data_IF_349640450146
#
_entry.id   IF_349640450146
#
_cell.length_a   1.000
_cell.length_b   1.000
_cell.length_c   1.000
_cell.angle_alpha   90.00
_cell.angle_beta   90.00
_cell.angle_gamma   90.00
#
_symmetry.space_group_name_H-M   'P 1'
#
loop_
_entity.id
_entity.type
_entity.pdbx_description
1 polymer ?
#
# COMPACT_ATOMS: atom_id res chain seq x y z
N UNK A 1 -3.57 -27.96 68.68
CA UNK A 1 -2.79 -28.41 69.36
C UNK A 1 -0.87 -27.46 69.57
N UNK A 2 -0.63 -26.57 68.68
CA UNK A 2 0.13 -25.56 69.22
C UNK A 2 0.01 -25.07 70.97
N UNK A 3 -1.02 -24.72 71.31
CA UNK A 3 -1.23 -24.19 72.72
C UNK A 3 -0.83 -25.29 73.56
N UNK A 4 -1.93 -26.31 73.31
CA UNK A 4 -1.65 -27.36 74.41
C UNK A 4 -0.06 -27.34 74.85
N UNK A 5 0.62 -28.15 73.75
CA UNK A 5 1.86 -28.19 73.79
C UNK A 5 2.47 -26.99 74.42
N UNK A 6 2.26 -25.94 73.83
CA UNK A 6 3.52 -25.08 74.70
C UNK A 6 2.54 -25.04 76.34
N UNK A 7 1.53 -24.96 76.46
CA UNK A 7 0.93 -25.19 78.00
C UNK A 7 1.81 -26.25 78.65
N UNK A 8 1.89 -27.37 78.05
CA UNK A 8 2.61 -28.56 78.74
C UNK A 8 4.07 -28.80 78.89
N UNK A 9 4.83 -27.64 77.90
CA UNK A 9 6.53 -27.33 78.12
C UNK A 9 6.36 -26.32 79.12
N UNK A 10 5.17 -25.75 79.25
CA UNK A 10 5.52 -24.01 80.38
C UNK A 10 5.36 -24.91 81.93
N UNK A 11 4.38 -25.84 81.75
CA UNK A 11 4.20 -26.98 83.25
C UNK A 11 5.61 -27.50 83.34
N UNK A 12 5.97 -28.24 81.95
CA UNK A 12 6.94 -28.88 82.95
C UNK A 12 8.35 -27.90 83.01
N UNK A 13 8.61 -27.20 82.22
CA UNK A 13 9.57 -26.05 82.90
C UNK A 13 8.86 -25.15 84.22
N UNK A 14 8.14 -25.40 84.31
CA UNK A 14 7.44 -24.64 85.59
C UNK A 14 7.94 -25.47 87.06
N UNK A 15 7.89 -26.86 86.45
CA UNK A 15 7.98 -28.17 87.67
C UNK A 15 9.41 -27.98 87.90
N UNK A 16 10.21 -28.04 86.51
CA UNK A 16 11.27 -28.18 86.55
C UNK A 16 12.19 -27.09 87.20
N UNK A 17 11.96 -25.97 87.28
CA UNK A 17 12.38 -24.58 87.95
C UNK A 17 11.95 -25.33 89.92
N UNK A 18 10.87 -25.37 89.93
CA UNK A 18 10.13 -25.74 91.48
C UNK A 18 11.42 -26.39 91.76
N UNK A 19 11.78 -27.80 91.42
CA UNK A 19 12.07 -28.99 91.51
C UNK A 19 13.90 -28.41 91.86
N UNK A 20 14.26 -27.86 90.74
CA UNK A 20 15.58 -26.96 91.17
C UNK A 20 16.12 -26.32 92.15
N UNK A 21 14.75 -25.42 92.34
CA UNK A 21 14.76 -24.26 93.57
C UNK A 21 14.75 -25.35 94.96
N UNK A 22 13.75 -26.36 95.02
CA UNK A 22 14.06 -27.04 96.28
C UNK A 22 14.99 -27.72 96.76
N UNK A 23 16.19 -28.55 95.93
CA UNK A 23 17.23 -28.95 96.35
C UNK A 23 18.27 -27.70 96.30
N UNK A 24 18.06 -26.43 96.01
CA UNK A 24 19.10 -25.71 96.12
C UNK A 24 20.03 -25.44 97.45
N UNK A 25 19.11 -25.76 99.06
CA UNK A 25 19.27 -26.26 100.34
C UNK A 25 20.89 -27.13 100.29
N UNK A 26 20.54 -28.28 99.50
CA UNK A 26 21.20 -29.49 99.95
C UNK A 26 22.82 -29.61 99.28
N UNK A 27 23.19 -28.75 98.17
CA UNK A 27 23.93 -29.11 96.90
C UNK A 27 24.97 -27.77 96.57
N UNK A 28 25.64 -28.36 96.12
CA UNK A 28 27.21 -27.19 95.72
C UNK A 28 26.02 -26.36 94.55
N UNK A 29 26.43 -25.17 94.39
CA UNK A 29 25.62 -24.20 93.80
C UNK A 29 26.57 -24.31 92.05
N UNK A 30 27.63 -24.67 92.07
CA UNK A 30 28.43 -25.04 90.28
C UNK A 30 27.60 -26.21 90.06
N UNK A 31 27.37 -27.33 90.82
CA UNK A 31 26.54 -28.82 89.94
C UNK A 31 25.23 -28.19 90.12
N UNK A 32 24.54 -27.09 90.77
CA UNK A 32 22.94 -26.69 89.94
C UNK A 32 23.03 -25.99 89.07
N UNK A 33 23.79 -25.24 88.62
CA UNK A 33 23.88 -24.34 87.58
C UNK A 33 24.26 -25.50 86.45
N UNK A 34 25.09 -26.27 86.34
CA UNK A 34 25.30 -27.07 85.63
C UNK A 34 23.73 -28.23 85.29
N UNK A 35 23.32 -28.70 86.35
CA UNK A 35 21.36 -29.38 85.97
C UNK A 35 20.43 -28.64 85.14
N UNK A 36 20.93 -27.45 85.96
CA UNK A 36 20.26 -26.02 85.31
C UNK A 36 20.28 -26.05 83.88
N UNK A 37 21.54 -25.86 83.20
CA UNK A 37 22.14 -25.47 81.93
C UNK A 37 21.92 -26.59 81.14
N UNK A 38 21.84 -28.12 81.49
CA UNK A 38 21.56 -29.58 80.99
C UNK A 38 20.02 -29.69 80.81
N UNK A 39 19.29 -28.53 81.56
CA UNK A 39 17.82 -28.90 81.50
C UNK A 39 17.11 -27.90 80.37
N UNK A 40 17.48 -26.72 80.70
CA UNK A 40 17.24 -25.74 79.84
C UNK A 40 17.86 -26.17 78.35
N UNK A 41 18.98 -27.11 78.05
CA UNK A 41 19.11 -27.81 76.89
C UNK A 41 18.14 -28.47 76.75
N UNK A 42 18.18 -29.33 77.67
CA UNK A 42 16.87 -30.46 76.74
C UNK A 42 15.56 -29.76 76.54
N UNK A 43 15.23 -28.75 77.21
CA UNK A 43 13.88 -28.06 76.41
C UNK A 43 14.17 -27.33 75.40
N UNK A 44 15.27 -26.87 75.43
CA UNK A 44 15.58 -26.29 73.83
C UNK A 44 15.69 -27.36 72.70
N UNK A 45 16.51 -28.58 72.92
CA UNK A 45 15.81 -29.61 71.76
C UNK A 45 14.63 -30.04 71.95
N UNK A 46 14.00 -30.09 72.64
CA UNK A 46 12.18 -30.07 72.83
C UNK A 46 11.50 -29.33 71.72
N UNK A 47 11.77 -27.66 71.70
CA UNK A 47 11.62 -26.90 71.20
C UNK A 47 11.80 -26.78 70.25
N UNK A 48 13.14 -27.24 69.43
CA UNK A 48 13.70 -27.36 68.52
C UNK A 48 12.96 -28.43 67.81
N UNK A 49 12.74 -29.39 68.39
CA UNK A 49 12.65 -30.61 67.64
C UNK A 49 10.67 -30.67 67.04
N UNK A 50 9.82 -29.97 67.97
CA UNK A 50 8.75 -29.16 67.94
C UNK A 50 8.77 -28.49 66.78
N UNK A 51 9.52 -27.64 66.24
CA UNK A 51 9.24 -26.75 65.34
C UNK A 51 9.44 -27.46 63.95
N UNK A 52 10.72 -28.14 63.91
CA UNK A 52 11.20 -28.98 62.70
C UNK A 52 10.15 -30.08 63.00
N UNK A 53 8.83 -30.73 63.68
CA UNK A 53 7.83 -31.21 63.29
C UNK A 53 6.76 -30.46 62.67
N UNK A 54 6.32 -29.31 63.02
CA UNK A 54 5.76 -28.24 62.53
C UNK A 54 5.82 -27.62 61.31
N UNK A 55 7.16 -27.30 60.90
CA UNK A 55 7.83 -27.01 59.79
C UNK A 55 7.35 -28.57 58.88
N UNK A 56 7.62 -29.70 59.24
CA UNK A 56 7.69 -31.07 58.72
C UNK A 56 6.09 -31.39 58.43
N UNK A 57 5.50 -31.08 59.56
CA UNK A 57 4.14 -31.22 59.06
C UNK A 57 3.08 -30.26 58.17
N UNK A 58 3.33 -29.23 58.29
CA UNK A 58 3.00 -27.94 57.08
C UNK A 58 3.63 -28.31 55.73
N UNK A 59 4.75 -28.47 56.03
CA UNK A 59 5.52 -29.19 54.08
C UNK A 59 4.44 -30.65 53.71
N UNK A 60 4.78 -31.40 54.63
CA UNK A 60 3.74 -32.17 54.42
C UNK A 60 2.35 -32.44 53.63
N UNK A 61 1.61 -31.68 54.27
CA UNK A 61 0.13 -30.71 54.30
C UNK A 61 0.34 -30.34 52.97
N UNK A 62 1.48 -29.15 52.61
CA UNK A 62 1.35 -28.48 51.25
C UNK A 62 2.02 -29.39 50.12
N UNK A 63 2.63 -30.86 50.06
CA UNK A 63 3.12 -31.58 49.29
C UNK A 63 2.08 -31.47 48.29
N UNK A 64 1.36 -32.77 48.72
CA UNK A 64 -0.06 -32.80 47.74
C UNK A 64 -0.39 -31.67 46.75
N UNK A 65 -0.02 -30.67 47.57
CA UNK A 65 -1.07 -29.52 46.42
C UNK A 65 0.02 -28.86 45.17
N UNK A 66 1.76 -29.09 45.80
CA UNK A 66 2.46 -28.72 45.12
C UNK A 66 2.78 -29.74 43.87
N UNK A 67 2.76 -30.99 44.36
CA UNK A 67 2.73 -32.31 43.08
C UNK A 67 1.72 -31.65 42.14
N UNK A 68 0.97 -31.66 43.12
CA UNK A 68 -0.89 -31.43 41.58
C UNK A 68 -0.94 -30.07 41.29
N UNK A 69 0.16 -29.30 41.63
CA UNK A 69 0.39 -27.80 40.75
C UNK A 69 1.25 -28.00 39.81
N UNK A 70 2.65 -29.19 39.96
CA UNK A 70 3.78 -29.11 39.25
C UNK A 70 2.79 -30.45 38.18
N UNK A 71 2.35 -31.23 38.65
CA UNK A 71 1.54 -32.19 37.42
C UNK A 71 1.01 -31.29 36.38
N UNK A 72 -0.05 -30.08 36.47
CA UNK A 72 -0.58 -29.26 35.89
C UNK A 72 -0.09 -28.87 35.53
N UNK A 73 1.67 -27.93 35.49
CA UNK A 73 2.11 -27.35 34.59
C UNK A 73 2.75 -28.19 34.04
N UNK A 74 3.14 -28.89 33.94
CA UNK A 74 4.21 -30.38 33.09
C UNK A 74 3.15 -30.37 32.16
N UNK A 75 1.80 -30.63 32.61
CA UNK A 75 0.80 -30.95 31.56
C UNK A 75 0.51 -29.62 30.48
N UNK A 76 0.16 -28.76 30.97
CA UNK A 76 0.47 -27.23 30.24
C UNK A 76 1.68 -27.08 29.28
N UNK A 77 2.79 -27.61 30.16
CA UNK A 77 4.31 -27.04 29.07
C UNK A 77 4.14 -28.27 27.70
N UNK A 78 3.99 -29.93 27.93
CA UNK A 78 3.35 -30.70 27.26
C UNK A 78 2.46 -30.06 25.89
N UNK A 79 1.31 -30.04 26.63
CA UNK A 79 0.18 -29.36 25.12
C UNK A 79 0.69 -28.10 24.82
N UNK A 80 1.70 -27.37 25.51
CA UNK A 80 2.23 -25.96 24.37
C UNK A 80 2.95 -26.74 23.74
N UNK A 81 3.91 -27.52 24.05
CA UNK A 81 5.31 -28.19 22.95
C UNK A 81 4.73 -29.11 22.16
N UNK A 82 3.98 -29.85 22.27
CA UNK A 82 3.07 -31.09 21.15
C UNK A 82 1.98 -30.84 20.44
N UNK A 83 1.16 -29.45 21.21
CA UNK A 83 -0.22 -29.15 21.00
C UNK A 83 -0.95 -29.95 21.95
N UNK A 84 -1.98 -29.82 22.29
CA UNK A 84 -3.27 -30.59 23.04
C UNK A 84 -4.35 -30.55 21.92
N UNK A 85 -5.74 -31.84 22.28
CA UNK A 85 -6.54 -31.91 22.18
C UNK A 85 -7.75 -32.11 23.27
N UNK A 86 -7.16 -31.46 24.42
CA UNK A 86 -8.07 -32.39 25.54
C UNK A 86 -8.17 -30.82 26.05
N UNK A 87 -9.79 -30.90 26.49
CA UNK A 87 -10.61 -29.34 26.28
C UNK A 87 -10.56 -28.74 27.96
N UNK A 88 -9.90 -29.52 29.16
CA UNK A 88 -9.86 -28.81 29.69
C UNK A 88 -8.17 -28.51 29.98
N UNK A 89 -7.23 -29.19 29.43
CA UNK A 89 -6.13 -28.18 29.35
C UNK A 89 -5.63 -27.35 28.30
N UNK A 90 -6.48 -27.29 27.31
CA UNK A 90 -6.59 -26.14 26.45
C UNK A 90 -7.37 -25.04 27.21
N UNK A 91 -8.05 -25.02 27.69
CA UNK A 91 -8.85 -23.80 28.49
C UNK A 91 -8.64 -23.72 29.94
N UNK A 92 -7.51 -24.17 30.15
CA UNK A 92 -6.38 -23.81 31.15
C UNK A 92 -5.33 -23.09 31.22
N UNK A 93 -4.78 -23.83 29.48
CA UNK A 93 -3.49 -22.96 29.27
C UNK A 93 -4.42 -21.26 28.45
N UNK A 94 -5.45 -20.95 27.52
CA UNK A 94 -6.31 -19.92 27.26
C UNK A 94 -6.69 -18.96 28.48
N UNK A 95 -6.97 -19.79 29.61
CA UNK A 95 -7.29 -18.71 30.67
C UNK A 95 -5.89 -18.23 31.39
N UNK A 96 -4.62 -18.82 31.43
CA UNK A 96 -3.53 -18.66 31.36
C UNK A 96 -2.82 -17.32 30.70
N UNK A 97 -3.46 -17.59 29.22
CA UNK A 97 -2.65 -16.92 28.55
C UNK A 97 -3.70 -15.31 28.38
N UNK A 98 -5.11 -15.54 28.87
CA UNK A 98 -5.82 -14.25 29.16
C UNK A 98 -5.75 -13.08 29.95
N UNK A 99 -4.58 -13.65 31.47
CA UNK A 99 -4.69 -13.31 32.35
C UNK A 99 -3.30 -13.22 32.65
N UNK A 100 -2.08 -13.17 31.54
CA UNK A 100 -0.85 -13.43 32.10
C UNK A 100 -0.33 -12.55 33.70
N UNK A 101 -1.02 -11.93 33.84
CA UNK A 101 -0.36 -11.15 35.47
C UNK A 101 -0.39 -11.94 36.29
N UNK A 102 -1.95 -12.38 36.09
CA UNK A 102 -1.92 -13.97 37.55
C UNK A 102 -0.98 -15.20 37.85
N UNK A 103 -0.48 -15.41 35.96
CA UNK A 103 0.81 -16.32 36.12
C UNK A 103 1.79 -15.48 36.22
N UNK A 104 2.05 -14.29 36.29
CA UNK A 104 3.66 -13.45 36.56
C UNK A 104 3.21 -13.28 38.39
N UNK A 105 2.31 -13.39 38.58
CA UNK A 105 1.71 -13.10 40.28
C UNK A 105 2.54 -14.64 40.92
N UNK A 106 2.07 -15.38 39.90
CA UNK A 106 2.55 -16.84 41.10
C UNK A 106 3.78 -17.44 40.55
N UNK A 107 4.55 -17.22 39.68
CA UNK A 107 5.32 -17.62 39.02
C UNK A 107 6.73 -16.46 39.54
N UNK A 108 7.02 -15.03 39.71
CA UNK A 108 7.55 -14.26 40.14
C UNK A 108 7.46 -13.75 41.48
N UNK A 109 8.87 -13.68 42.17
CA UNK A 109 9.40 -12.70 43.29
C UNK A 109 9.35 -11.59 42.82
N UNK A 110 9.53 -10.77 43.63
CA UNK A 110 9.41 -9.39 43.48
C UNK A 110 9.70 -8.66 42.13
N UNK A 111 11.40 -9.31 41.96
CA UNK A 111 11.66 -8.78 40.96
C UNK A 111 11.06 -9.11 39.14
N UNK A 112 10.41 -10.47 39.16
CA UNK A 112 10.20 -11.06 38.12
C UNK A 112 8.80 -10.39 37.71
N UNK A 113 8.18 -9.95 38.66
CA UNK A 113 6.61 -9.03 38.20
C UNK A 113 7.15 -7.85 37.57
N UNK A 114 8.04 -7.24 38.12
CA UNK A 114 8.39 -5.52 37.71
C UNK A 114 8.90 -5.84 36.08
N UNK A 115 9.52 -6.98 35.81
CA UNK A 115 10.22 -7.07 34.17
C UNK A 115 9.07 -7.42 33.57
N UNK A 116 8.05 -8.55 34.27
CA UNK A 116 6.94 -8.66 33.52
C UNK A 116 6.19 -7.39 32.91
N UNK A 117 5.81 -6.92 33.74
CA UNK A 117 4.76 -5.81 34.30
C UNK A 117 5.59 -4.56 32.53
N UNK A 118 6.82 -4.58 32.98
CA UNK A 118 7.32 -3.79 31.91
C UNK A 118 7.17 -4.58 29.93
N UNK A 119 7.08 -5.84 30.03
CA UNK A 119 6.89 -6.59 28.71
C UNK A 119 5.73 -6.39 28.66
N UNK A 120 4.56 -6.51 29.49
CA UNK A 120 3.26 -6.54 29.38
C UNK A 120 2.76 -5.18 29.31
N UNK A 121 2.96 -4.09 29.65
CA UNK A 121 2.88 -2.64 29.19
C UNK A 121 3.35 -2.35 27.56
N UNK A 122 4.44 -3.61 27.17
CA UNK A 122 4.43 -2.73 25.76
C UNK A 122 3.23 -3.74 25.31
N UNK A 123 3.02 -4.49 25.20
CA UNK A 123 2.02 -5.66 24.57
C UNK A 123 0.45 -4.66 25.03
N UNK A 124 0.19 -4.22 26.01
CA UNK A 124 -1.04 -3.83 26.61
C UNK A 124 -1.15 -2.29 25.80
N UNK A 125 0.01 -1.33 25.39
CA UNK A 125 -0.06 -0.37 24.41
C UNK A 125 -1.37 -0.32 23.20
N UNK A 126 -1.08 -1.63 22.96
CA UNK A 126 -1.90 -1.85 21.57
C UNK A 126 -3.30 -2.57 21.71
N UNK A 127 -3.93 -2.12 22.08
CA UNK A 127 -5.39 -2.39 22.08
C UNK A 127 -6.22 -3.26 21.24
N UNK A 128 -5.49 -3.53 19.54
CA UNK A 128 -6.18 -3.87 18.50
C UNK A 128 -5.08 -5.31 18.39
N UNK A 129 -3.63 -5.37 19.62
CA UNK A 129 -3.15 -6.66 19.70
C UNK A 129 -3.92 -7.66 20.86
N UNK A 130 -4.45 -7.13 21.54
CA UNK A 130 -5.09 -7.37 22.65
C UNK A 130 -6.72 -8.15 22.03
N UNK A 131 -7.55 -7.60 21.33
CA UNK A 131 -8.23 -8.46 20.33
C UNK A 131 -8.35 -9.28 19.35
N UNK A 132 -6.72 -8.88 19.31
CA UNK A 132 -6.74 -10.27 18.06
C UNK A 132 -6.27 -11.15 18.89
N UNK A 133 -5.60 -10.98 19.90
CA UNK A 133 -4.97 -13.03 21.08
C UNK A 133 -6.74 -13.02 21.47
N UNK A 134 -7.58 -12.04 21.82
CA UNK A 134 -8.58 -12.73 22.52
C UNK A 134 -9.39 -13.78 21.37
N UNK A 135 -9.58 -12.84 19.96
CA UNK A 135 -9.94 -13.27 19.38
C UNK A 135 -9.58 -14.98 18.78
N UNK A 136 -8.23 -14.57 19.07
CA UNK A 136 -7.49 -16.36 18.52
C UNK A 136 -7.32 -17.40 19.81
N UNK A 137 -7.54 -16.60 20.60
CA UNK A 137 -8.25 -17.63 21.92
C UNK A 137 -9.09 -18.52 22.35
N UNK A 138 -10.34 -17.57 21.99
CA UNK A 138 -11.80 -18.07 21.54
C UNK A 138 -11.38 -19.23 20.03
N UNK A 139 -11.24 -18.97 19.23
CA UNK A 139 -11.08 -19.81 18.08
C UNK A 139 -10.48 -21.73 18.35
N UNK A 140 -9.14 -20.85 19.32
CA UNK A 140 -8.55 -22.16 19.88
C UNK A 140 -9.29 -22.68 21.14
N UNK A 141 -10.33 -22.45 21.58
CA UNK A 141 -11.23 -22.62 22.64
C UNK A 141 -12.29 -23.46 21.85
N UNK A 142 -13.12 -22.92 20.56
CA UNK A 142 -13.93 -23.85 19.85
C UNK A 142 -13.38 -24.53 19.29
N UNK A 143 -12.49 -24.80 18.26
CA UNK A 143 -11.97 -25.54 17.16
C UNK A 143 -11.32 -26.72 18.58
N UNK A 144 -11.62 -26.90 19.81
CA UNK A 144 -10.71 -27.52 20.69
C UNK A 144 -9.31 -28.41 20.55
N UNK A 145 -9.01 -27.56 19.89
CA UNK A 145 -7.23 -27.91 19.42
C UNK A 145 -6.31 -26.80 19.56
N UNK A 146 -5.24 -27.34 20.34
CA UNK A 146 -3.89 -26.51 20.60
C UNK A 146 -2.54 -26.77 19.86
N UNK A 147 -2.61 -25.86 18.88
CA UNK A 147 -0.84 -25.91 17.98
C UNK A 147 -0.10 -26.26 18.95
N UNK A 148 0.54 -26.50 18.67
CA UNK A 148 2.13 -26.78 19.12
C UNK A 148 2.73 -24.92 19.38
N UNK A 149 4.07 -24.79 19.70
CA UNK A 149 5.15 -23.87 19.77
C UNK A 149 5.38 -23.82 18.68
N UNK A 150 6.16 -25.72 18.10
CA UNK A 150 6.55 -25.58 16.74
C UNK A 150 6.18 -25.36 15.60
N UNK A 151 4.38 -25.68 15.49
CA UNK A 151 3.43 -25.51 14.34
C UNK A 151 3.64 -23.74 14.46
N UNK A 152 2.75 -23.25 15.61
CA UNK A 152 3.03 -21.73 15.87
C UNK A 152 4.40 -21.12 14.99
N UNK A 153 5.76 -21.73 15.53
CA UNK A 153 6.95 -21.11 15.01
C UNK A 153 7.00 -21.38 13.21
N UNK A 154 6.63 -22.46 12.94
CA UNK A 154 6.74 -22.79 11.17
C UNK A 154 5.21 -21.82 10.43
N UNK A 155 4.78 -21.55 11.25
CA UNK A 155 3.59 -20.77 10.93
C UNK A 155 4.35 -19.55 10.53
N UNK A 156 4.74 -19.20 11.66
CA UNK A 156 5.36 -17.51 11.72
C UNK A 156 6.35 -17.33 11.07
N UNK A 157 7.39 -18.33 10.67
CA UNK A 157 8.38 -18.57 9.81
C UNK A 157 7.79 -18.87 8.03
N UNK A 158 6.67 -19.48 8.03
CA UNK A 158 6.26 -19.69 6.80
C UNK A 158 5.60 -17.77 6.45
N UNK A 159 4.86 -17.14 6.78
CA UNK A 159 4.41 -15.94 7.07
C UNK A 159 5.34 -14.64 6.98
N UNK A 160 6.66 -15.02 8.10
CA UNK A 160 7.50 -14.11 7.84
C UNK A 160 8.50 -14.69 6.18
N UNK A 161 8.80 -15.44 5.62
CA UNK A 161 8.96 -15.72 4.19
C UNK A 161 8.35 -15.77 3.29
N UNK A 162 7.17 -15.32 3.45
CA UNK A 162 6.19 -15.15 2.53
C UNK A 162 6.14 -13.68 2.18
N UNK A 163 6.26 -12.72 3.70
CA UNK A 163 5.69 -11.47 3.38
C UNK A 163 7.14 -10.92 3.20
N UNK A 164 8.44 -11.73 3.02
CA UNK A 164 9.86 -10.78 3.49
C UNK A 164 9.77 -10.21 4.38
N UNK A 165 10.95 -9.19 4.99
CA UNK A 165 11.17 -8.36 6.34
C UNK A 165 10.52 -7.32 5.67
N UNK A 166 9.77 -6.24 6.66
CA UNK A 166 8.85 -5.28 6.19
C UNK A 166 9.81 -4.05 7.54
N UNK A 167 9.89 -3.27 7.21
CA UNK A 167 10.37 -1.45 7.96
C UNK A 167 9.14 -1.04 7.66
N UNK A 168 8.89 -0.86 9.17
CA UNK A 168 7.59 0.18 9.24
C UNK A 168 7.95 1.58 9.86
N UNK A 169 7.19 2.38 9.56
CA UNK A 169 7.24 3.65 10.29
C UNK A 169 8.97 4.42 9.74
N UNK A 170 9.03 3.89 8.54
CA UNK A 170 10.43 4.56 8.03
C UNK A 170 10.04 6.28 7.72
N UNK A 171 10.54 7.17 7.87
CA UNK A 171 10.61 8.29 6.94
C UNK A 171 11.51 9.02 6.55
N UNK A 172 10.99 9.72 5.63
CA UNK A 172 11.69 10.80 4.68
C UNK A 172 12.92 11.50 5.16
N UNK A 173 14.31 11.65 5.29
CA UNK A 173 14.72 12.87 5.62
C UNK A 173 15.00 13.46 4.75
N UNK A 174 14.39 13.94 3.04
CA UNK A 174 14.45 14.57 2.32
C UNK A 174 13.65 14.03 1.37
N UNK A 175 13.21 15.25 0.57
CA UNK A 175 12.18 15.12 -0.57
C UNK A 175 13.30 14.33 -1.57
N UNK A 176 12.29 13.90 -3.29
CA UNK A 176 12.52 13.05 -3.76
C UNK A 176 13.67 14.03 -4.67
N UNK A 177 14.72 13.74 -5.29
CA UNK A 177 15.24 14.38 -6.27
C UNK A 177 15.31 14.37 -7.82
N UNK A 178 15.31 15.06 -8.55
CA UNK A 178 15.25 15.21 -10.07
C UNK A 178 14.88 13.59 -10.48
N UNK A 179 15.76 13.03 -10.25
CA UNK A 179 15.51 11.68 -10.66
C UNK A 179 14.40 10.41 -9.89
N UNK A 180 13.96 11.40 -8.70
CA UNK A 180 12.67 10.47 -7.77
C UNK A 180 13.61 10.04 -6.71
N UNK A 181 14.60 9.97 -6.31
CA UNK A 181 15.46 9.18 -5.73
C UNK A 181 15.45 9.34 -4.11
N UNK A 182 14.75 8.87 -3.26
CA UNK A 182 14.32 9.68 -1.89
C UNK A 182 15.65 8.87 -0.45
N UNK A 183 15.68 9.96 0.33
CA UNK A 183 16.52 9.74 1.23
C UNK A 183 15.74 9.14 2.41
N UNK A 184 15.66 8.17 3.74
CA UNK A 184 14.72 7.55 4.79
C UNK A 184 15.69 6.88 5.96
N UNK A 185 14.96 7.50 7.09
CA UNK A 185 15.40 7.12 7.97
C UNK A 185 14.94 5.72 8.40
N UNK A 186 15.39 4.77 9.12
CA UNK A 186 14.29 3.43 9.34
C UNK A 186 14.96 3.24 10.84
N UNK A 187 13.85 3.68 11.93
CA UNK A 187 14.69 3.76 13.08
C UNK A 187 14.52 2.25 13.57
N UNK A 188 13.66 1.16 13.54
CA UNK A 188 13.61 -0.17 14.11
C UNK A 188 13.73 -0.90 12.50
N UNK A 189 13.99 -2.39 12.57
CA UNK A 189 14.89 -2.26 13.85
C UNK A 189 16.96 -1.63 13.20
N UNK A 190 17.80 -2.54 14.60
CA UNK A 190 18.91 -1.75 14.23
C UNK A 190 19.98 -2.82 14.29
N UNK A 191 20.68 -2.78 13.11
CA UNK A 191 20.74 -2.41 12.01
C UNK A 191 19.28 -3.06 11.43
N UNK A 192 18.97 -2.13 10.00
CA UNK A 192 17.90 -2.40 9.42
C UNK A 192 17.91 -3.41 8.94
N UNK A 193 19.10 -3.75 8.27
CA UNK A 193 19.38 -4.95 7.49
C UNK A 193 19.04 -4.94 5.95
N UNK A 194 18.62 -3.85 5.12
CA UNK A 194 18.55 -3.16 3.49
C UNK A 194 19.62 -3.86 3.02
N UNK A 195 19.90 -4.64 1.95
CA UNK A 195 21.35 -4.63 1.47
C UNK A 195 21.30 -3.50 0.19
N UNK A 196 22.61 -3.23 -0.02
CA UNK A 196 22.52 -2.86 -0.98
C UNK A 196 22.31 -2.85 -2.75
N UNK A 197 21.49 -2.86 -3.81
CA UNK A 197 21.12 -2.91 -4.96
C UNK A 197 19.90 -4.33 -4.79
N UNK A 198 18.88 -4.55 -3.72
CA UNK A 198 17.97 -5.10 -3.43
C UNK A 198 16.65 -4.24 -3.75
N UNK A 199 15.72 -4.46 -4.35
CA UNK A 199 14.42 -4.19 -4.83
C UNK A 199 13.47 -4.19 -3.90
N UNK A 200 13.07 -3.59 -3.39
CA UNK A 200 11.85 -3.38 -2.29
C UNK A 200 10.37 -2.47 -2.58
N UNK A 201 9.33 -2.76 -1.93
CA UNK A 201 8.14 -2.04 -2.31
C UNK A 201 7.69 -1.21 -1.34
N UNK A 202 7.54 0.15 -1.95
CA UNK A 202 7.35 1.39 -1.16
C UNK A 202 6.03 1.60 -0.36
N UNK A 203 5.55 1.68 0.30
CA UNK A 203 3.85 1.98 1.36
C UNK A 203 3.75 3.38 1.78
N UNK A 204 2.87 3.97 1.25
CA UNK A 204 2.74 4.80 2.41
C UNK A 204 1.55 4.80 3.13
N UNK A 205 2.28 4.90 4.74
CA UNK A 205 1.33 4.97 5.86
C UNK A 205 -0.15 5.53 6.02
N UNK A 206 -0.79 5.46 6.42
CA UNK A 206 -2.60 5.93 6.57
C UNK A 206 -3.34 5.43 6.70
N UNK A 207 -4.50 6.04 6.54
CA UNK A 207 -5.58 5.75 6.69
C UNK A 207 -6.06 5.60 5.14
N UNK A 208 -6.92 4.52 4.36
CA UNK A 208 -7.92 4.49 3.11
C UNK A 208 -8.36 5.59 2.87
N UNK A 209 -8.62 6.48 1.45
CA UNK A 209 -9.54 7.28 1.56
C UNK A 209 -10.59 7.29 0.53
N UNK A 210 -11.74 6.32 1.07
CA UNK A 210 -12.72 5.59 -0.07
C UNK A 210 -12.84 6.34 -0.90
N UNK A 211 -13.44 8.37 -0.61
CA UNK A 211 -13.90 8.98 -1.60
C UNK A 211 -13.03 9.79 -2.64
N UNK A 212 -11.34 9.41 -2.16
CA UNK A 212 -10.41 10.07 -2.75
C UNK A 212 -9.20 8.75 -2.73
N UNK A 213 -9.73 7.75 -3.40
CA UNK A 213 -8.21 6.35 -3.30
C UNK A 213 -7.19 6.79 -3.53
N UNK A 214 -7.02 7.78 -4.58
CA UNK A 214 -6.06 8.75 -5.16
C UNK A 214 -5.05 9.52 -3.92
N UNK A 215 -5.71 9.80 -2.63
CA UNK A 215 -5.22 10.69 -1.59
C UNK A 215 -4.99 9.62 -0.57
N UNK A 216 -5.40 8.50 -0.24
CA UNK A 216 -5.41 7.72 0.81
C UNK A 216 -4.05 7.09 0.72
N UNK A 217 -3.46 6.87 1.80
CA UNK A 217 -2.40 5.58 1.66
C UNK A 217 -2.78 4.62 0.75
N UNK A 218 -1.20 4.59 -0.18
CA UNK A 218 -1.39 3.64 -1.71
C UNK A 218 0.23 3.34 -1.36
N UNK A 219 0.58 2.08 -2.47
CA UNK A 219 1.06 2.15 -3.36
C UNK A 219 1.77 2.82 -3.80
N UNK A 220 3.25 3.22 -3.50
CA UNK A 220 4.07 4.63 -4.21
C UNK A 220 5.14 3.56 -5.44
N UNK A 221 5.73 2.49 -4.97
CA UNK A 221 6.35 1.55 -6.72
C UNK A 221 7.58 1.13 -5.93
N UNK A 222 8.08 0.57 -7.03
CA UNK A 222 9.41 -0.49 -6.82
C UNK A 222 10.57 0.47 -6.78
N UNK A 223 11.36 0.06 -5.67
CA UNK A 223 12.40 1.14 -5.54
C UNK A 223 13.82 0.31 -4.96
N UNK A 224 15.07 0.51 -5.67
CA UNK A 224 15.98 -0.34 -5.46
C UNK A 224 17.18 0.81 -4.51
N UNK A 225 17.49 -0.62 -3.18
CA UNK A 225 18.18 0.54 -2.10
C UNK A 225 19.57 1.04 -3.03
N UNK A 226 20.25 1.80 -2.93
CA UNK A 226 21.10 3.00 -3.89
C UNK A 226 22.25 2.83 -2.88
N UNK A 227 21.92 2.95 -1.41
CA UNK A 227 22.69 3.46 -0.64
C UNK A 227 22.31 2.72 1.02
N UNK A 228 22.79 1.66 1.86
CA UNK A 228 22.45 1.62 3.11
C UNK A 228 23.59 1.90 4.30
N UNK A 229 22.45 2.36 5.23
CA UNK A 229 23.18 2.94 6.50
C UNK A 229 23.10 1.99 7.47
N UNK A 230 23.22 1.98 9.00
CA UNK A 230 22.09 1.02 10.27
C UNK A 230 21.18 1.72 10.34
N UNK A 231 20.69 3.01 9.81
CA UNK A 231 19.27 3.45 10.66
C UNK A 231 18.79 4.23 9.50
N UNK A 232 19.23 4.25 8.29
CA UNK A 232 18.98 5.22 6.55
C UNK A 232 19.79 4.41 6.09
N UNK A 233 18.29 4.71 4.57
CA UNK A 233 18.96 3.94 3.27
C UNK A 233 18.33 5.01 2.21
N UNK A 234 18.97 4.85 1.32
CA UNK A 234 18.82 5.58 -0.05
C UNK A 234 18.16 4.29 -1.27
N UNK A 235 16.50 5.09 -1.61
CA UNK A 235 16.27 4.47 -2.32
C UNK A 235 15.84 4.95 -3.73
N UNK A 236 16.30 4.79 -5.17
CA UNK A 236 15.69 5.12 -6.53
C UNK A 236 14.99 4.32 -6.85
N UNK A 237 13.86 4.96 -8.04
CA UNK A 237 12.83 4.23 -8.26
C UNK A 237 13.29 3.58 -9.34
N UNK A 238 12.77 2.20 -9.40
CA UNK A 238 12.99 1.31 -10.46
C UNK A 238 12.24 1.46 -12.04
N UNK A 239 11.21 2.09 -11.69
CA UNK A 239 10.52 2.82 -13.13
C UNK A 239 10.40 4.20 -12.87
N UNK A 240 10.79 5.07 -13.96
CA UNK A 240 10.73 6.72 -13.67
C UNK A 240 8.89 6.78 -12.93
N UNK A 241 9.15 7.63 -11.98
CA UNK A 241 8.02 8.24 -11.06
C UNK A 241 6.98 9.00 -11.93
N UNK A 242 5.88 8.82 -12.34
CA UNK A 242 4.96 10.00 -12.60
C UNK A 242 4.81 11.05 -12.35
N UNK A 243 4.63 12.35 -12.69
CA UNK A 243 4.71 13.56 -11.60
C UNK A 243 3.53 13.24 -10.66
N UNK A 244 2.39 12.54 -10.46
CA UNK A 244 1.86 12.64 -9.64
C UNK A 244 2.41 12.09 -8.38
N UNK A 245 2.75 10.77 -8.73
CA UNK A 245 3.45 9.62 -7.49
C UNK A 245 5.09 10.88 -6.95
N UNK A 246 5.59 11.38 -7.52
CA UNK A 246 6.94 12.31 -7.57
C UNK A 246 6.81 13.57 -6.44
N UNK A 247 5.30 14.37 -7.24
CA UNK A 247 4.58 15.27 -5.84
C UNK A 247 3.80 14.79 -4.78
N UNK A 248 3.28 13.43 -5.17
CA UNK A 248 2.73 13.33 -4.00
C UNK A 248 3.79 12.35 -3.23
N UNK A 249 5.17 12.03 -3.22
CA UNK A 249 6.44 11.19 -2.36
C UNK A 249 7.09 12.69 -2.20
N UNK A 250 7.46 13.76 -2.69
CA UNK A 250 7.76 15.28 -2.18
C UNK A 250 6.82 15.71 -0.87
N UNK A 251 5.28 15.94 -1.47
CA UNK A 251 4.65 16.01 -0.39
C UNK A 251 4.16 15.61 0.78
N UNK A 252 4.26 14.27 0.65
CA UNK A 252 3.70 13.24 2.08
C UNK A 252 4.94 13.65 3.13
N UNK A 253 4.11 13.67 4.34
CA UNK A 253 4.85 13.68 5.80
C UNK A 253 4.25 12.52 6.42
N UNK A 254 3.52 11.65 5.53
CA UNK A 254 3.04 10.44 6.44
C UNK A 254 4.73 9.36 6.59
N UNK A 255 4.20 8.47 7.78
CA UNK A 255 5.48 7.33 7.84
C UNK A 255 5.23 6.30 6.51
N UNK A 256 6.09 5.75 5.92
CA UNK A 256 6.45 4.50 5.09
C UNK A 256 6.70 3.04 5.77
N UNK A 257 6.09 2.76 4.97
CA UNK A 257 6.25 1.21 5.06
C UNK A 257 7.09 0.55 3.99
N UNK A 258 8.13 0.07 4.33
CA UNK A 258 8.82 -0.72 3.19
C UNK A 258 8.92 -2.18 3.03
N UNK A 259 8.25 -2.59 2.00
CA UNK A 259 8.54 -4.00 2.30
C UNK A 259 9.74 -4.79 1.31
N UNK A 260 10.16 -5.90 1.58
CA UNK A 260 11.22 -6.84 0.91
C UNK A 260 10.60 -7.56 -0.20
N UNK A 261 9.59 -8.03 -0.21
CA UNK A 261 8.29 -9.04 -1.12
C UNK A 261 6.74 -8.27 -0.97
N UNK A 262 6.41 -8.00 -2.53
CA UNK A 262 5.32 -8.22 -2.54
C UNK A 262 4.11 -8.13 -1.64
N UNK A 263 3.61 -8.02 -0.87
CA UNK A 263 2.66 -8.57 -0.26
C UNK A 263 1.70 -9.46 -0.91
N UNK A 264 1.97 -10.82 -0.93
CA UNK A 264 0.63 -11.74 -1.75
C UNK A 264 -0.58 -10.92 -1.22
N UNK A 265 -1.52 -11.09 -2.51
CA UNK A 265 -3.23 -10.97 -1.85
C UNK A 265 -3.87 -12.68 -1.69
N UNK A 266 -4.76 -12.30 -0.95
CA UNK A 266 -4.62 -13.20 0.52
C UNK A 266 -6.21 -12.79 0.70
N UNK A 267 -7.03 -13.80 0.42
CA UNK A 267 -8.52 -13.62 1.10
C UNK A 267 -8.38 -13.45 2.78
N UNK A 268 -7.91 -14.42 3.20
CA UNK A 268 -7.95 -14.60 4.79
C UNK A 268 -7.49 -13.51 5.63
N UNK A 269 -6.77 -11.87 4.42
CA UNK A 269 -7.08 -10.72 6.06
C UNK A 269 -8.13 -10.38 5.61
N UNK A 270 -9.63 -10.57 5.22
CA UNK A 270 -10.57 -10.39 5.37
C UNK A 270 -12.09 -11.52 5.95
N UNK A 271 -11.15 -12.69 6.47
CA UNK A 271 -11.55 -13.61 6.77
C UNK A 271 -11.02 -14.73 7.28
N UNK A 272 -11.96 -15.74 7.66
CA UNK A 272 -11.12 -17.42 7.83
C UNK A 272 -12.44 -18.39 7.57
N UNK A 273 -12.05 -19.76 7.04
CA UNK A 273 -12.70 -20.67 7.10
C UNK A 273 -13.40 -20.72 9.05
N UNK A 274 -14.33 -21.34 8.80
CA UNK A 274 -15.23 -22.10 9.96
C UNK A 274 -15.96 -23.43 9.86
N UNK A 275 -15.61 -24.41 10.23
CA UNK A 275 -16.41 -25.69 9.93
C UNK A 275 -16.24 -25.52 8.42
N UNK A 276 -15.45 -25.38 7.43
CA UNK A 276 -15.33 -25.34 5.94
C UNK A 276 -16.50 -24.08 5.22
N UNK A 277 -16.90 -23.51 6.25
CA UNK A 277 -18.08 -22.17 5.76
C UNK A 277 -16.87 -20.78 5.56
N UNK A 278 -16.69 -20.17 5.05
CA UNK A 278 -15.81 -18.88 5.05
C UNK A 278 -17.12 -18.07 5.75
N UNK A 279 -16.26 -17.43 6.54
CA UNK A 279 -16.59 -15.79 7.65
C UNK A 279 -16.04 -14.85 7.24
N UNK A 280 -16.46 -14.61 6.76
CA UNK A 280 -15.48 -12.66 6.78
C UNK A 280 -15.70 -12.07 8.28
N UNK A 281 -14.54 -11.57 8.45
CA UNK A 281 -14.12 -10.94 9.95
C UNK A 281 -14.89 -9.81 10.24
N UNK A 282 -15.63 -8.84 8.43
CA UNK A 282 -16.08 -8.28 8.47
C UNK A 282 -17.41 -7.79 8.04
N UNK A 283 -18.20 -6.99 8.12
CA UNK A 283 -19.31 -6.37 7.38
C UNK A 283 -19.38 -5.77 6.09
N UNK A 284 -20.54 -6.55 5.23
CA UNK A 284 -20.34 -6.19 3.82
C UNK A 284 -20.43 -4.26 3.74
N UNK A 285 -20.76 -3.64 4.65
CA UNK A 285 -20.46 -2.34 4.63
C UNK A 285 -19.17 -1.93 4.97
N UNK A 286 -18.47 -2.44 5.44
CA UNK A 286 -17.26 -2.63 6.24
C UNK A 286 -16.52 -2.75 5.05
N UNK A 287 -16.69 -3.81 4.53
CA UNK A 287 -15.50 -4.08 3.02
C UNK A 287 -15.97 -3.47 1.73
N UNK A 288 -17.37 -2.97 1.33
CA UNK A 288 -17.38 -1.85 0.53
C UNK A 288 -16.67 -0.48 1.11
N UNK A 289 -16.55 -0.20 2.10
CA UNK A 289 -15.81 1.18 2.69
C UNK A 289 -14.72 0.96 2.45
N UNK A 290 -13.68 -0.31 2.78
CA UNK A 290 -12.09 -0.83 2.51
C UNK A 290 -11.83 -1.23 0.99
N UNK A 291 -12.31 -1.51 0.43
CA UNK A 291 -12.20 -2.22 -0.66
C UNK A 291 -13.05 -1.73 -1.84
N UNK A 292 -12.37 -1.21 -3.27
CA UNK A 292 -12.43 -0.71 -4.20
C UNK A 292 -14.30 -1.23 -4.84
N UNK A 293 -15.01 -0.75 -5.61
CA UNK A 293 -16.21 -1.68 -5.79
C UNK A 293 -16.08 -2.29 -6.91
N UNK A 294 -14.49 -2.31 -7.52
CA UNK A 294 -14.76 -3.00 -8.48
C UNK A 294 -13.75 -4.63 -8.49
N UNK A 295 -13.89 -5.01 -7.03
CA UNK A 295 -13.55 -6.39 -6.55
C UNK A 295 -13.95 -6.22 -5.27
N UNK A 296 -14.57 -5.57 -4.76
CA UNK A 296 -15.39 -6.06 -3.29
C UNK A 296 -16.39 -6.94 -3.75
N UNK A 297 -16.83 -6.80 -5.18
CA UNK A 297 -18.16 -7.98 -5.25
C UNK A 297 -17.47 -9.17 -4.94
N UNK A 298 -15.93 -9.42 -5.65
CA UNK A 298 -15.32 -10.83 -5.69
C UNK A 298 -14.93 -11.65 -4.29
N UNK A 299 -15.15 -10.28 -3.54
CA UNK A 299 -14.63 -10.78 -1.15
C UNK A 299 -16.04 -11.08 -0.76
N UNK A 300 -17.27 -10.25 -1.17
CA UNK A 300 -18.30 -10.82 -0.68
C UNK A 300 -18.59 -12.26 -1.58
N UNK A 301 -18.58 -12.66 -2.47
CA UNK A 301 -18.56 -13.83 -3.10
C UNK A 301 -17.94 -15.05 -2.44
N UNK A 302 -16.68 -15.15 -1.95
CA UNK A 302 -15.40 -15.97 -1.52
C UNK A 302 -16.33 -16.48 -0.70
N UNK A 303 -15.75 -17.91 -1.05
CA UNK A 303 -16.62 -19.07 -0.12
C UNK A 303 -18.13 -19.42 -0.31
N UNK A 304 -18.67 -18.58 -1.43
CA UNK A 304 -20.02 -18.77 -1.09
C UNK A 304 -20.36 -20.04 -2.52
N UNK A 305 -21.56 -20.90 -1.84
CA UNK A 305 -22.27 -22.03 -2.85
C UNK A 305 -23.36 -20.92 -4.24
N UNK A 306 -23.06 -19.73 -3.92
CA UNK A 306 -23.78 -19.26 -5.27
C UNK A 306 -22.90 -19.06 -6.35
N UNK A 307 -22.75 -20.04 -6.89
CA UNK A 307 -22.51 -19.95 -8.59
C UNK A 307 -23.28 -19.17 -9.52
N UNK A 308 -22.92 -17.99 -10.13
CA UNK A 308 -23.70 -18.02 -11.36
C UNK A 308 -23.52 -18.08 -12.73
N UNK A 309 -23.85 -18.58 -13.78
CA UNK A 309 -23.46 -19.11 -14.74
C UNK A 309 -22.14 -18.21 -15.50
N UNK A 310 -22.41 -16.82 -15.08
CA UNK A 310 -21.22 -16.35 -15.72
C UNK A 310 -19.90 -16.40 -15.17
N UNK A 311 -19.45 -17.32 -13.87
CA UNK A 311 -18.81 -17.53 -13.09
C UNK A 311 -17.55 -18.76 -14.47
N UNK A 312 -16.60 -18.50 -14.51
CA UNK A 312 -15.45 -18.98 -15.25
C UNK A 312 -15.11 -20.48 -14.46
N UNK A 313 -13.65 -21.13 -15.00
CA UNK A 313 -13.32 -22.36 -14.26
C UNK A 313 -12.47 -21.58 -13.46
N UNK A 314 -11.87 -20.58 -13.32
CA UNK A 314 -10.85 -19.81 -12.42
C UNK A 314 -11.58 -19.60 -11.22
N UNK A 315 -12.72 -19.14 -11.07
CA UNK A 315 -14.02 -18.72 -10.10
C UNK A 315 -14.37 -19.78 -9.23
N UNK A 316 -14.20 -20.81 -10.24
CA UNK A 316 -14.87 -22.15 -9.27
C UNK A 316 -13.77 -23.20 -8.71
N UNK A 317 -13.62 -23.45 -7.92
CA UNK A 317 -13.16 -24.61 -6.87
C UNK A 317 -13.81 -25.62 -6.45
N UNK A 318 -13.66 -26.91 -7.24
CA UNK A 318 -14.34 -28.02 -6.80
C UNK A 318 -13.56 -28.43 -5.32
N UNK A 319 -14.71 -29.32 -4.52
CA UNK A 319 -14.33 -30.01 -3.35
C UNK A 319 -14.57 -31.15 -3.48
N UNK A 320 -13.94 -32.17 -2.78
CA UNK A 320 -14.94 -33.64 -2.49
C UNK A 320 -15.32 -34.04 -0.95
N UNK A 321 -16.03 -34.88 -1.05
CA UNK A 321 -17.02 -35.13 -0.33
C UNK A 321 -16.57 -34.67 1.68
N UNK A 322 -15.29 -34.75 1.86
CA UNK A 322 -14.25 -34.53 2.71
C UNK A 322 -13.64 -32.94 2.79
N UNK A 323 -14.99 -32.30 2.04
CA UNK A 323 -14.28 -30.93 2.15
C UNK A 323 -12.83 -30.36 1.66
N UNK A 324 -12.17 -31.44 1.10
CA UNK A 324 -10.24 -30.90 0.47
C UNK A 324 -10.61 -30.40 -1.61
N UNK A 325 -10.14 -29.54 -1.77
CA UNK A 325 -9.86 -28.64 -2.82
C UNK A 325 -9.45 -29.86 -3.80
N UNK A 326 -10.22 -30.11 -4.87
CA UNK A 326 -10.28 -31.15 -6.13
C UNK A 326 -9.69 -30.17 -7.03
N UNK A 327 -8.15 -30.30 -7.50
CA UNK A 327 -7.69 -30.14 -8.70
C UNK A 327 -8.07 -29.95 -10.20
N UNK A 328 -8.01 -29.50 -10.68
CA UNK A 328 -8.98 -29.95 -12.38
C UNK A 328 -8.00 -31.12 -13.06
N UNK A 329 -7.13 -31.73 -12.63
CA UNK A 329 -6.43 -33.05 -13.25
C UNK A 329 -7.44 -34.27 -12.16
N UNK A 330 -7.90 -34.29 -10.95
CA UNK A 330 -8.00 -35.18 -10.34
C UNK A 330 -9.39 -35.69 -10.56
N UNK A 331 -9.27 -37.31 -10.82
CA UNK A 331 -10.37 -38.32 -11.16
C UNK A 331 -11.36 -38.40 -9.83
N UNK A 332 -11.08 -37.58 -8.50
CA UNK A 332 -11.84 -37.70 -7.96
C UNK A 332 -13.49 -37.11 -8.16
N UNK A 333 -14.50 -37.70 -7.69
CA UNK A 333 -16.00 -37.09 -7.79
C UNK A 333 -16.01 -35.89 -6.95
N UNK A 334 -16.99 -34.62 -8.01
CA UNK A 334 -16.88 -33.42 -7.24
C UNK A 334 -18.17 -33.42 -6.41
N UNK A 335 -18.05 -32.78 -4.98
CA UNK A 335 -19.42 -32.98 -4.35
C UNK A 335 -20.24 -32.24 -4.09
N UNK A 336 -19.39 -30.54 -4.35
CA UNK A 336 -19.80 -29.52 -4.47
C UNK A 336 -18.70 -28.67 -4.95
N UNK A 337 -19.10 -27.48 -5.50
CA UNK A 337 -18.12 -26.36 -5.91
C UNK A 337 -18.51 -24.94 -5.47
N UNK A 338 -17.50 -23.90 -5.39
CA UNK A 338 -17.55 -22.73 -4.76
C UNK A 338 -17.10 -21.62 -5.73
N UNK A 339 -17.78 -20.28 -4.88
CA UNK A 339 -16.61 -19.43 -5.74
C UNK A 339 -15.39 -18.75 -5.30
N UNK A 340 -14.22 -19.16 -5.65
CA UNK A 340 -13.02 -19.26 -5.20
C UNK A 340 -12.30 -17.80 -6.18
N UNK A 341 -11.90 -17.09 -5.15
CA UNK A 341 -11.71 -15.83 -5.59
C UNK A 341 -9.63 -15.62 -5.89
N UNK A 342 -10.13 -15.34 -7.10
CA UNK A 342 -8.24 -15.35 -7.79
C UNK A 342 -7.25 -14.47 -7.21
N UNK A 343 -6.35 -15.24 -6.89
CA UNK A 343 -5.06 -14.23 -5.66
C UNK A 343 -4.22 -13.83 -6.95
N UNK A 344 -4.27 -12.50 -6.88
CA UNK A 344 -3.46 -11.50 -7.84
C UNK A 344 -2.03 -11.52 -7.44
N UNK A 345 -1.43 -12.02 -8.39
CA UNK A 345 0.26 -11.60 -8.07
C UNK A 345 0.54 -10.01 -8.14
N UNK A 346 0.37 -9.00 -7.37
CA UNK A 346 0.25 -7.74 -7.10
C UNK A 346 1.40 -7.30 -7.94
N UNK A 347 2.90 -8.02 -7.99
CA UNK A 347 3.62 -7.20 -8.65
C UNK A 347 3.59 -7.86 -10.05
N UNK A 348 3.13 -8.83 -10.82
CA UNK A 348 3.06 -9.00 -12.37
C UNK A 348 1.56 -8.06 -12.48
N UNK A 349 0.86 -7.48 -11.81
CA UNK A 349 -0.31 -6.37 -12.01
C UNK A 349 0.21 -5.05 -12.37
N UNK A 350 1.48 -4.73 -11.27
CA UNK A 350 1.50 -3.65 -11.11
C UNK A 350 2.67 -3.39 -12.40
N UNK A 351 3.25 -4.19 -12.35
CA UNK A 351 4.26 -4.31 -13.74
C UNK A 351 3.79 -4.05 -15.08
N UNK A 352 2.64 -4.86 -15.15
CA UNK A 352 1.97 -4.77 -16.06
C UNK A 352 1.08 -3.57 -16.74
N UNK A 353 0.47 -2.94 -15.87
CA UNK A 353 -0.07 -1.56 -15.39
C UNK A 353 0.84 -0.52 -15.68
N UNK A 354 2.21 -0.76 -14.83
CA UNK A 354 3.38 0.15 -15.34
C UNK A 354 3.87 -0.15 -17.20
N UNK A 355 3.81 -0.79 -17.76
CA UNK A 355 4.01 -0.65 -18.85
C UNK A 355 2.86 -0.35 -19.66
N UNK A 356 1.84 -0.47 -19.42
CA UNK A 356 0.97 -0.03 -20.36
C UNK A 356 0.49 1.55 -19.80
N UNK A 357 1.11 2.30 -18.62
CA UNK A 357 0.62 3.48 -18.65
C UNK A 357 2.27 4.35 -19.24
N UNK A 358 3.30 3.76 -19.35
CA UNK A 358 4.16 3.89 -20.24
C UNK A 358 4.23 4.17 -21.51
N UNK A 359 3.57 3.34 -22.39
CA UNK A 359 3.01 2.68 -23.58
C UNK A 359 1.81 4.66 -23.60
N UNK A 360 0.94 4.74 -22.45
CA UNK A 360 0.15 5.54 -22.65
C UNK A 360 0.75 7.18 -22.64
N UNK A 361 1.51 7.21 -21.75
CA UNK A 361 2.49 8.31 -21.76
C UNK A 361 3.25 8.39 -23.39
N UNK A 362 3.55 7.68 -23.57
CA UNK A 362 4.22 7.68 -24.99
C UNK A 362 3.18 8.34 -26.03
N UNK A 363 2.25 7.76 -25.98
CA UNK A 363 0.86 7.81 -27.13
C UNK A 363 0.82 9.28 -26.97
N UNK A 364 0.43 9.51 -25.22
CA UNK A 364 0.20 11.23 -25.11
C UNK A 364 1.00 12.47 -25.68
N UNK A 365 2.46 11.81 -25.18
CA UNK A 365 3.44 12.95 -26.18
C UNK A 365 3.73 12.80 -27.42
N UNK A 366 3.36 12.01 -28.32
CA UNK A 366 3.43 11.70 -29.59
C UNK A 366 2.10 12.61 -30.18
N UNK A 367 0.73 12.52 -29.78
CA UNK A 367 -0.38 13.39 -29.77
C UNK A 367 -0.17 14.77 -29.82
N UNK A 368 0.83 14.86 -28.56
CA UNK A 368 0.45 16.16 -28.39
C UNK A 368 2.01 16.91 -29.35
N UNK A 369 2.94 15.83 -29.97
CA UNK A 369 3.62 16.67 -30.69
C UNK A 369 2.62 17.11 -32.23
N UNK A 370 2.00 15.92 -32.23
CA UNK A 370 0.99 16.36 -33.69
C UNK A 370 0.41 17.06 -33.92
N UNK A 371 -0.75 17.37 -32.67
CA UNK A 371 -1.22 18.89 -32.42
C UNK A 371 -0.27 19.99 -32.69
N UNK A 372 0.82 20.17 -32.28
CA UNK A 372 1.76 20.77 -32.31
C UNK A 372 1.81 21.17 -33.78
N UNK A 373 2.23 20.26 -34.77
CA UNK A 373 2.22 20.80 -36.04
C UNK A 373 1.07 20.77 -37.01
N UNK A 374 0.02 20.19 -36.52
CA UNK A 374 -1.47 20.65 -36.94
C UNK A 374 -1.62 21.81 -37.21
N UNK A 375 -1.40 22.62 -35.09
CA UNK A 375 -1.25 24.03 -35.10
C UNK A 375 -0.25 24.60 -35.96
N UNK A 376 0.36 24.70 -36.50
CA UNK A 376 1.69 25.26 -37.11
C UNK A 376 1.07 25.38 -38.49
N UNK A 377 0.70 23.78 -39.11
CA UNK A 377 0.19 24.13 -40.41
C UNK A 377 -1.02 24.64 -40.41
N UNK A 378 -1.77 24.79 -39.99
CA UNK A 378 -2.99 25.84 -39.72
C UNK A 378 -3.00 27.10 -39.74
N UNK A 379 -2.09 27.80 -39.10
CA UNK A 379 -1.39 28.90 -38.82
C UNK A 379 -0.82 29.24 -39.77
N UNK A 380 -0.08 28.40 -40.70
CA UNK A 380 0.87 28.51 -42.26
C UNK A 380 -0.78 28.51 -43.28
N UNK A 381 -1.93 28.09 -43.08
CA UNK A 381 -2.46 27.80 -44.09
C UNK A 381 -2.99 29.21 -43.90
N UNK A 382 -3.62 29.71 -42.91
CA UNK A 382 -4.38 31.26 -42.97
C UNK A 382 -3.69 32.27 -43.10
N UNK A 383 -2.35 32.35 -43.01
CA UNK A 383 -1.12 33.19 -43.66
C UNK A 383 -1.18 33.11 -45.28
N UNK A 384 -1.01 31.81 -45.83
CA UNK A 384 -1.51 31.63 -47.34
C UNK A 384 -2.83 32.26 -47.95
N UNK A 385 -3.55 31.89 -47.01
CA UNK A 385 -5.29 32.38 -47.30
C UNK A 385 -5.39 34.05 -47.50
N UNK A 386 -4.37 34.58 -46.53
CA UNK A 386 -4.12 36.08 -46.39
C UNK A 386 -3.69 36.31 -47.86
N UNK A 387 -2.45 36.36 -47.62
CA UNK A 387 -1.61 36.12 -49.25
C UNK A 387 -2.61 36.42 -50.54
N UNK A 388 -2.82 34.87 -50.79
CA UNK A 388 -4.10 34.67 -51.98
C UNK A 388 -5.07 35.97 -51.75
N UNK A 389 -5.55 36.17 -50.72
CA UNK A 389 -6.91 37.53 -50.60
C UNK A 389 -6.49 38.61 -51.28
N UNK A 390 -4.85 38.89 -50.98
CA UNK A 390 -4.15 40.31 -50.87
C UNK A 390 -3.81 40.18 -52.54
N UNK A 391 -3.43 39.08 -53.15
CA UNK A 391 -3.06 39.04 -54.50
C UNK A 391 -4.44 39.22 -55.42
N UNK A 392 -5.71 38.67 -54.65
CA UNK A 392 -6.80 38.24 -55.72
C UNK A 392 -7.31 40.18 -55.84
N UNK A 393 -7.35 40.59 -54.88
CA UNK A 393 -7.39 42.00 -54.32
C UNK A 393 -7.04 43.13 -55.68
N UNK A 394 -5.49 42.71 -55.56
CA UNK A 394 -4.30 43.09 -56.59
C UNK A 394 -4.72 42.71 -58.28
N UNK A 395 -5.01 42.03 -58.60
CA UNK A 395 -5.34 41.45 -59.71
C UNK A 395 -7.24 41.86 -60.21
N UNK A 396 -7.62 42.32 -59.24
CA UNK A 396 -8.77 42.93 -59.88
C UNK A 396 -8.73 44.74 -60.08
N UNK A 397 -7.80 45.01 -59.33
CA UNK A 397 -7.14 46.75 -59.26
C UNK A 397 -6.53 46.42 -60.97
N UNK A 398 -5.48 45.84 -61.00
CA UNK A 398 -5.08 45.61 -62.19
C UNK A 398 -5.64 45.78 -63.06
N UNK A 399 -6.72 44.71 -63.12
CA UNK A 399 -7.70 43.96 -63.99
C UNK A 399 -8.76 45.45 -64.34
N UNK A 400 -8.97 46.13 -63.80
CA UNK A 400 -9.93 47.90 -63.42
C UNK A 400 -9.08 48.14 -64.22
N UNK A 401 -7.70 48.75 -64.26
CA UNK A 401 -6.80 49.79 -65.04
C UNK A 401 -6.48 49.30 -66.07
N UNK A 402 -6.55 47.84 -66.79
CA UNK A 402 -6.51 47.62 -68.36
C UNK A 402 -7.80 47.92 -68.98
N UNK A 403 -8.92 47.68 -67.78
CA UNK A 403 -10.28 48.01 -68.82
C UNK A 403 -10.50 50.06 -69.16
N UNK A 404 -9.78 50.43 -67.67
CA UNK A 404 -9.81 51.96 -68.72
C UNK A 404 -8.78 52.13 -69.35
N UNK A 405 -7.62 51.31 -69.63
CA UNK A 405 -6.73 51.88 -70.94
C UNK A 405 -7.40 51.36 -72.02
N UNK A 406 -7.81 50.21 -71.98
CA UNK A 406 -9.11 49.46 -73.25
C UNK A 406 -9.57 50.51 -73.65
N UNK A 407 -10.66 51.04 -72.99
CA UNK A 407 -11.41 52.01 -73.10
C UNK A 407 -10.76 53.47 -73.84
N UNK A 408 -10.44 54.23 -73.00
CA UNK A 408 -9.06 54.64 -73.57
C UNK A 408 -8.44 54.74 -75.41
N UNK A 409 -7.87 53.58 -75.58
CA UNK A 409 -7.47 52.99 -76.59
C UNK A 409 -8.91 52.98 -77.66
N UNK A 410 -9.87 52.45 -77.16
CA UNK A 410 -10.99 52.46 -78.23
C UNK A 410 -11.48 53.71 -78.63
N UNK A 411 -11.25 54.89 -77.79
CA UNK A 411 -11.52 55.99 -78.50
C UNK A 411 -10.91 57.06 -79.12
N UNK A 412 -9.57 56.45 -78.36
CA UNK A 412 -8.28 56.70 -79.82
C UNK A 412 -8.16 56.76 -80.94
N UNK A 413 -9.36 55.31 -81.05
CA UNK A 413 -9.10 54.90 -82.35
C UNK A 413 -10.20 55.03 -83.09
N UNK A 414 -10.91 55.28 -82.49
CA UNK A 414 -12.08 56.09 -83.13
C UNK A 414 -11.55 57.49 -83.39
N UNK A 415 -11.22 58.32 -82.63
CA UNK A 415 -10.72 59.52 -83.18
C UNK A 415 -9.40 59.26 -84.21
N UNK A 416 -9.33 58.62 -84.47
CA UNK A 416 -8.15 58.30 -85.41
C UNK A 416 -8.99 57.79 -86.87
N UNK A 417 -10.05 57.26 -86.77
CA UNK A 417 -10.39 56.63 -88.08
C UNK A 417 -11.65 57.91 -88.10
N UNK A 418 -12.43 58.86 -87.33
CA UNK A 418 -12.61 60.10 -87.89
C UNK A 418 -11.96 60.72 -88.51
N UNK A 419 -10.59 61.11 -87.97
CA UNK A 419 -9.78 61.92 -88.22
C UNK A 419 -9.28 61.64 -89.69
N UNK A 420 -9.08 60.46 -89.82
CA UNK A 420 -9.09 59.73 -91.11
C UNK A 420 -9.58 59.68 -92.30
N UNK A 421 -11.24 59.83 -92.04
CA UNK A 421 -12.09 59.99 -92.85
C UNK A 421 -12.05 61.41 -93.34
N UNK A 422 -12.28 62.57 -92.16
CA UNK A 422 -12.49 63.79 -92.91
C UNK A 422 -10.95 63.80 -93.72
N UNK A 423 -9.71 63.80 -93.28
CA UNK A 423 -8.47 64.00 -94.19
C UNK A 423 -8.62 62.81 -95.51
N UNK A 424 -9.36 61.76 -95.67
CA UNK A 424 -9.50 61.20 -96.92
C UNK A 424 -10.30 62.53 -97.86
N UNK A 425 -11.32 62.69 -97.17
CA UNK A 425 -12.49 63.75 -97.92
C UNK A 425 -11.65 64.73 -98.31
N UNK A 426 -11.00 65.34 -97.41
CA UNK A 426 -10.15 67.09 -97.84
C UNK A 426 -9.06 66.44 -99.03
N UNK A 427 -8.26 65.76 -99.06
CA UNK A 427 -7.67 64.75 -99.75
C UNK A 427 -8.57 65.14 -101.11
N UNK A 428 -9.43 64.24 -100.99
CA UNK A 428 -10.62 63.66 -102.55
C UNK A 428 -10.62 65.33 -103.26
N UNK A 429 -11.28 66.01 -102.36
CA UNK A 429 -12.12 67.85 -102.89
C UNK A 429 -10.74 68.42 -103.20
N UNK A 430 -9.23 68.31 -102.52
CA UNK A 430 -8.40 69.18 -103.19
C UNK A 430 -7.81 68.53 -104.65
N UNK A 431 -7.69 67.21 -104.52
CA UNK A 431 -7.94 66.42 -105.86
C UNK A 431 -8.68 67.20 -106.92
N UNK A 432 -9.84 67.07 -106.55
CA UNK A 432 -11.14 67.88 -107.77
C UNK A 432 -10.40 69.05 -107.93
N UNK A 433 -10.80 70.08 -106.73
CA UNK A 433 -10.12 71.12 -107.03
C UNK A 433 -9.10 71.85 -108.12
N UNK A 434 -7.87 70.78 -107.59
CA UNK A 434 -6.53 70.93 -108.63
C UNK A 434 -6.98 70.32 -110.25
N UNK A 435 -7.78 69.07 -110.17
CA UNK A 435 -8.30 68.88 -111.31
C UNK A 435 -8.77 69.97 -112.01
N UNK A 436 -9.84 70.78 -111.54
CA UNK A 436 -10.71 71.97 -112.04
C UNK A 436 -9.65 73.12 -112.21
N UNK A 437 -8.76 73.31 -111.61
CA UNK A 437 -7.86 74.19 -111.68
C UNK A 437 -7.27 73.76 -113.14
N UNK A 438 -6.69 72.61 -113.40
CA UNK A 438 -6.04 72.55 -114.15
C UNK A 438 -7.06 72.35 -115.74
N UNK A 439 -8.00 72.28 -115.27
CA UNK A 439 -8.97 72.27 -116.43
C UNK A 439 -8.82 73.59 -116.95
N UNK A 440 -9.45 74.45 -116.31
CA UNK A 440 -9.54 76.02 -116.38
C UNK A 440 -8.08 76.58 -117.10
N UNK A 441 -7.24 76.07 -116.46
CA UNK A 441 -5.86 76.83 -116.98
C UNK A 441 -5.78 76.11 -118.92
N UNK A 442 -5.77 74.83 -119.01
CA UNK A 442 -5.50 74.22 -120.37
C UNK A 442 -6.48 75.12 -121.11
N UNK A 443 -8.13 75.44 -120.65
CA UNK A 443 -8.91 75.87 -121.52
C UNK A 443 -8.01 77.29 -121.56
N UNK A 444 -7.79 77.92 -120.93
CA UNK A 444 -7.06 79.45 -120.39
C UNK A 444 -5.67 79.32 -122.10
N UNK A 445 -5.02 78.58 -121.84
CA UNK A 445 -3.90 78.07 -123.06
C UNK A 445 -4.72 77.86 -124.28
N UNK A 446 -5.52 77.11 -124.31
CA UNK A 446 -6.59 76.89 -125.98
C UNK A 446 -6.88 78.11 -126.20
N UNK A 447 -7.65 79.27 -125.10
CA UNK A 447 -8.30 80.52 -125.61
C UNK A 447 -7.08 81.77 -126.05
N UNK A 448 -5.83 81.20 -125.41
CA UNK A 448 -4.94 81.92 -125.91
C UNK A 448 -3.94 81.46 -127.27
N UNK A 449 -4.47 80.28 -127.32
CA UNK A 449 -3.72 79.44 -129.04
C UNK A 449 -4.72 79.60 -129.98
N UNK A 450 -5.83 79.68 -129.90
CA UNK A 450 -7.29 80.30 -130.49
C UNK A 450 -7.86 81.66 -131.12
N UNK A 451 -6.96 82.49 -129.88
CA UNK A 451 -7.34 83.87 -129.97
C UNK A 451 -5.99 84.49 -131.09
N UNK A 452 -4.76 83.86 -131.31
CA UNK A 452 -4.24 84.30 -132.24
C UNK A 452 -4.40 84.19 -133.95
N UNK A 453 -5.57 83.80 -134.31
CA UNK A 453 -6.04 84.01 -135.63
C UNK A 453 -6.13 85.72 -136.24
N UNK A 454 -6.28 86.84 -135.37
CA UNK A 454 -6.40 88.17 -135.84
C UNK A 454 -5.32 88.60 -136.72
#
# INVERSE_FOLDING_TARGET
MSLVFTILIGLLVLVGLIATFLTIKHWHWGQMLLMLGVYLASVGVLVLGAEVYRIHKLLRMNLPKVEAKLEQVEEKNAALQSGSRVPGTITAVVNDLRNPEAIASELAGQEGQEQLAQQLQWLGTNEMAKEQLDSLLDRLTESGKLPSLDTWDQQNQALARQRGRVWRGAVKTAGPDDSGTVQIAIPMPRPHGLEQDSVVYVFQMGEPNANNPSQGAQYLGEFRVTAAAPDSATLAPVLPLDERTSQRLANSQAPLSIYETMPPDRHELFGHYDNDTWVSDYTEEELRQMLPAATVEEYLRHGSAELTRDDDEYHRQAFDDEFLPIGPESDKPVAYERYDRPLRAYEIVFNNLAAEKATLIARLAAAAEDAKKLKTAIDEGQQLQAERQEEKRLLNIDKDHMLRDLAVIRDLSETITQRLAVTKELLQNGLQANAQLAAELTRRQLAILSGSEQ
#
